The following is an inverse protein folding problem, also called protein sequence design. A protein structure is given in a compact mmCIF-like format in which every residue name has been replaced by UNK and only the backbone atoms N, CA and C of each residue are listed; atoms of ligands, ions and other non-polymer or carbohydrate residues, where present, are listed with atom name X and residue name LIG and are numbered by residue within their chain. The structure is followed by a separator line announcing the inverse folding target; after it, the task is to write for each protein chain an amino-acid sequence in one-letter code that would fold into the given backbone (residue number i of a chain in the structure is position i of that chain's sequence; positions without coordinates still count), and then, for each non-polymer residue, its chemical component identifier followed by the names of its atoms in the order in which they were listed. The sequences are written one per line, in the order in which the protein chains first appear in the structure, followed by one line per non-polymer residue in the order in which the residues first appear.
data_IF_412108255657
#
_entry.id   IF_412108255657
#
_cell.length_a   1.000
_cell.length_b   1.000
_cell.length_c   1.000
_cell.angle_alpha   90.00
_cell.angle_beta   90.00
_cell.angle_gamma   90.00
#
_symmetry.space_group_name_H-M   'P 1'
#
loop_
_entity.id
_entity.type
_entity.pdbx_description
1 polymer ?
#
# COMPACT_ATOMS: atom_id res chain seq x y z
N UNK A 1 -14.28 9.03 -7.67
CA UNK A 1 -13.13 8.41 -7.27
C UNK A 1 -13.59 6.67 -6.05
N UNK A 2 -13.01 5.82 -6.82
CA UNK A 2 -13.28 4.71 -5.72
C UNK A 2 -12.66 4.58 -4.85
N UNK A 3 -12.85 3.72 -4.18
CA UNK A 3 -12.36 3.15 -2.72
C UNK A 3 -11.98 1.86 -2.88
N UNK A 4 -11.03 1.82 -2.51
CA UNK A 4 -10.61 -0.24 -2.84
C UNK A 4 -10.06 -0.60 -1.47
N UNK A 5 -10.28 -1.44 -1.00
CA UNK A 5 -9.34 -2.10 -0.01
C UNK A 5 -8.49 -3.23 -0.43
N UNK A 6 -7.18 -2.61 0.53
CA UNK A 6 -6.06 -3.58 0.11
C UNK A 6 -6.15 -4.98 1.36
N UNK A 7 -6.55 -6.44 0.89
CA UNK A 7 -6.47 -7.43 1.76
C UNK A 7 -5.35 -8.12 2.11
N UNK A 8 -3.94 -8.33 1.01
CA UNK A 8 -2.95 -8.79 1.57
C UNK A 8 -1.89 -8.07 0.94
N UNK A 9 -0.56 -8.27 0.63
CA UNK A 9 0.59 -7.88 0.65
C UNK A 9 1.72 -9.13 0.13
N UNK A 10 2.34 -8.58 -0.86
CA UNK A 10 3.64 -9.23 -1.09
C UNK A 10 5.21 -8.26 -1.04
N UNK A 11 5.68 -9.10 -0.17
CA UNK A 11 6.95 -8.14 -0.19
C UNK A 11 8.08 -9.09 -1.09
N UNK A 12 9.43 -8.06 -1.17
CA UNK A 12 10.29 -8.67 -1.76
C UNK A 12 11.42 -9.47 -0.76
N UNK A 13 12.60 -9.77 -1.24
CA UNK A 13 13.76 -10.35 -0.24
C UNK A 13 14.06 -9.05 0.28
N UNK A 14 13.94 -8.07 0.42
CA UNK A 14 14.36 -6.64 1.95
C UNK A 14 13.47 -6.09 2.62
N UNK A 15 12.11 -7.29 2.66
CA UNK A 15 10.80 -6.75 3.20
C UNK A 15 9.87 -5.56 2.54
N UNK A 16 10.21 -5.35 1.65
CA UNK A 16 9.43 -4.35 0.75
C UNK A 16 8.27 -4.86 0.11
N UNK A 17 7.31 -4.13 0.49
CA UNK A 17 5.52 -4.00 -0.57
C UNK A 17 5.75 -3.75 -1.92
N UNK A 18 5.92 -4.86 -2.69
CA UNK A 18 6.20 -5.02 -4.23
C UNK A 18 4.64 -5.42 -5.13
N UNK A 19 4.07 -5.68 -4.23
CA UNK A 19 2.44 -5.92 -4.90
C UNK A 19 1.16 -6.55 -3.43
N UNK A 20 0.14 -5.67 -4.32
CA UNK A 20 -0.87 -5.82 -2.85
C UNK A 20 -1.99 -6.87 -3.63
N UNK A 21 -3.11 -7.22 -2.96
CA UNK A 21 -4.25 -7.78 -3.21
C UNK A 21 -5.58 -7.32 -2.90
N UNK A 22 -6.24 -6.91 -3.85
CA UNK A 22 -7.82 -6.05 -4.13
C UNK A 22 -8.09 -7.11 -4.98
N UNK A 23 -9.81 -7.80 -3.87
CA UNK A 23 -10.76 -8.36 -5.09
C UNK A 23 -9.89 -9.64 -5.71
N UNK A 24 -9.42 -10.53 -4.87
CA UNK A 24 -8.47 -11.42 -5.61
C UNK A 24 -7.75 -11.36 -6.98
N UNK A 25 -7.13 -10.05 -6.88
CA UNK A 25 -6.83 -9.86 -8.01
C UNK A 25 -4.87 -8.67 -7.83
N UNK A 26 -3.79 -9.04 -8.24
CA UNK A 26 -2.84 -8.71 -7.56
C UNK A 26 -2.64 -7.52 -8.55
N UNK A 27 -1.90 -6.38 -7.70
CA UNK A 27 -1.49 -5.14 -8.26
C UNK A 27 0.35 -4.69 -7.86
N UNK A 28 0.80 -4.14 -8.84
CA UNK A 28 1.84 -3.47 -8.52
C UNK A 28 1.76 -2.53 -7.78
N UNK A 29 2.72 -2.14 -6.79
CA UNK A 29 3.05 -0.98 -5.85
C UNK A 29 2.98 -0.07 -6.58
N UNK A 30 3.91 -0.02 -7.50
CA UNK A 30 3.66 1.10 -8.75
C UNK A 30 2.74 2.02 -9.36
N UNK A 31 1.89 0.99 -9.89
CA UNK A 31 0.58 1.18 -10.42
C UNK A 31 -0.53 1.97 -8.98
N UNK A 32 -0.63 1.31 -7.98
CA UNK A 32 -1.39 2.02 -7.06
C UNK A 32 -1.29 3.04 -6.57
N UNK A 33 0.45 3.70 -6.68
CA UNK A 33 0.81 4.71 -6.26
C UNK A 33 0.65 6.01 -7.29
N UNK A 34 0.97 5.45 -8.85
CA UNK A 34 0.71 6.17 -9.87
C UNK A 34 -0.80 6.54 -10.05
N UNK A 35 -1.90 5.78 -9.54
CA UNK A 35 -3.43 5.87 -9.44
C UNK A 35 -3.61 6.79 -8.03
N UNK A 36 -3.16 7.06 -6.69
CA UNK A 36 -2.83 7.86 -5.82
C UNK A 36 -2.76 9.39 -6.25
N UNK A 37 -1.65 9.34 -6.92
CA UNK A 37 -1.23 10.91 -7.20
C UNK A 37 -1.50 11.32 -8.51
N UNK A 38 -2.89 10.85 -9.61
CA UNK A 38 -3.29 10.99 -10.46
C UNK A 38 -4.46 10.94 -9.93
N UNK A 39 -5.19 10.79 -8.59
CA UNK A 39 -6.93 11.14 -7.90
C UNK A 39 -7.71 9.99 -8.79
N UNK A 40 -7.04 8.54 -9.38
CA UNK A 40 -7.80 8.03 -10.01
C UNK A 40 -8.77 6.96 -9.01
N UNK A 41 -7.76 6.90 -8.51
CA UNK A 41 -8.38 5.78 -7.21
C UNK A 41 -7.88 6.09 -5.82
N UNK A 42 -8.68 6.12 -4.83
CA UNK A 42 -8.12 5.70 -3.31
C UNK A 42 -8.18 4.93 -2.66
N UNK A 43 -6.98 3.90 -1.81
CA UNK A 43 -7.11 2.46 -1.41
C UNK A 43 -7.02 3.01 0.21
N UNK A 44 -7.40 2.14 0.81
CA UNK A 44 -7.53 1.90 2.24
C UNK A 44 -7.09 0.43 2.68
N UNK A 45 -7.09 0.23 3.89
CA UNK A 45 -6.40 -1.45 4.57
C UNK A 45 -7.80 -1.38 5.93
N UNK A 46 -7.58 -2.37 6.52
CA UNK A 46 -8.16 -2.28 7.79
C UNK A 46 -7.14 -2.71 8.79
N UNK A 47 -6.85 -2.01 10.04
CA UNK A 47 -6.04 -2.71 11.17
C UNK A 47 -6.62 -2.40 12.46
N UNK A 48 -6.79 -3.38 13.07
CA UNK A 48 -7.15 -3.13 14.91
C UNK A 48 -8.68 -2.71 14.36
N UNK A 49 -9.64 -3.44 13.73
CA UNK A 49 -11.13 -2.72 13.16
C UNK A 49 -11.21 -1.81 13.07
N UNK A 50 -10.43 -0.85 12.22
CA UNK A 50 -10.28 0.47 11.61
C UNK A 50 -9.98 0.63 10.46
N UNK A 51 -10.62 1.49 9.55
CA UNK A 51 -9.80 1.98 8.36
C UNK A 51 -8.82 3.24 8.18
N UNK A 52 -7.74 2.29 7.75
CA UNK A 52 -6.34 3.64 7.65
C UNK A 52 -6.64 3.69 6.00
N UNK A 53 -6.19 4.98 5.48
CA UNK A 53 -5.85 5.37 4.43
C UNK A 53 -4.62 4.84 4.22
N UNK A 54 -4.16 4.71 2.49
CA UNK A 54 -3.12 4.43 2.04
C UNK A 54 -2.75 5.45 0.92
N UNK A 55 -1.41 5.87 1.66
CA UNK A 55 -0.65 7.09 0.92
C UNK A 55 1.06 6.55 0.25
N UNK A 56 1.08 7.34 -0.83
CA UNK A 56 1.71 6.88 -1.71
C UNK A 56 3.08 8.10 -1.64
N UNK A 57 4.13 7.59 -1.54
CA UNK A 57 5.33 8.37 -1.82
C UNK A 57 6.77 7.66 -2.89
N UNK A 58 7.77 8.47 -2.99
CA UNK A 58 8.89 7.93 -3.14
C UNK A 58 9.80 7.92 -2.43
N UNK A 59 10.53 6.80 -2.38
CA UNK A 59 12.33 6.54 -1.57
C UNK A 59 12.98 7.57 -1.73
N UNK A 60 13.57 8.58 -0.76
CA UNK A 60 14.34 9.43 -1.09
C UNK A 60 15.64 8.89 -1.81
N UNK A 61 16.31 7.79 -1.92
CA UNK A 61 17.69 7.63 -2.46
C UNK A 61 17.53 6.61 -3.45
N UNK A 62 16.33 5.87 -3.70
CA UNK A 62 15.75 5.46 -4.88
C UNK A 62 14.76 5.64 -5.72
N UNK A 63 14.18 6.53 -5.24
CA UNK A 63 12.97 7.42 -6.01
C UNK A 63 12.06 6.34 -6.58
N UNK A 64 12.29 5.18 -6.30
CA UNK A 64 11.14 4.11 -6.17
C UNK A 64 9.82 4.58 -5.21
N UNK A 65 9.09 4.43 -5.93
CA UNK A 65 7.51 4.28 -5.48
C UNK A 65 7.33 3.20 -4.41
N UNK A 66 6.67 3.79 -3.32
CA UNK A 66 5.96 2.88 -2.07
C UNK A 66 5.01 3.56 -1.84
N UNK A 67 4.08 2.56 -0.92
CA UNK A 67 2.58 2.54 -0.42
C UNK A 67 2.54 2.56 1.48
N UNK A 68 2.01 3.52 1.77
CA UNK A 68 2.22 3.12 3.42
C UNK A 68 0.65 3.90 4.17
N UNK A 69 0.70 3.39 5.03
CA UNK A 69 -0.63 3.86 6.07
C UNK A 69 -0.24 5.30 6.76
N UNK A 70 1.44 5.58 6.78
CA UNK A 70 1.23 7.07 7.85
C UNK A 70 2.02 7.67 7.36
N UNK A 71 2.11 8.62 7.59
CA UNK A 71 2.82 10.19 7.04
C UNK A 71 3.48 10.04 8.50
N UNK A 72 4.02 9.89 9.43
CA UNK A 72 4.89 10.72 10.60
C UNK A 72 6.07 8.66 10.20
N UNK A 73 7.37 8.47 10.04
CA UNK A 73 7.77 7.71 9.91
C UNK A 73 8.20 6.42 11.24
N UNK A 74 8.04 7.53 12.54
CA UNK A 74 7.86 6.97 13.85
C UNK A 74 6.81 5.97 13.97
N UNK A 75 5.59 6.05 13.01
CA UNK A 75 4.46 4.90 13.00
C UNK A 75 4.73 3.93 12.04
N UNK A 76 4.40 2.85 12.83
CA UNK A 76 4.27 1.56 11.86
C UNK A 76 3.47 1.69 10.57
N UNK A 77 3.93 1.46 9.41
CA UNK A 77 2.68 0.98 8.25
C UNK A 77 1.94 -0.27 8.63
N UNK A 78 0.33 0.09 8.51
CA UNK A 78 -0.35 -1.48 8.77
C UNK A 78 -0.17 -2.36 7.79
N UNK A 79 -0.06 -1.66 6.33
CA UNK A 79 -0.05 -2.66 5.22
C UNK A 79 1.35 -3.82 6.17
N UNK A 80 2.23 -3.32 7.06
CA UNK A 80 3.30 -4.95 6.80
C UNK A 80 2.55 -5.82 8.15
N UNK A 81 0.78 -5.26 8.25
CA UNK A 81 0.38 -6.48 9.49
C UNK A 81 -0.63 -7.07 8.24
N UNK A 82 -0.39 -7.18 7.35
CA UNK A 82 -1.56 -7.69 6.21
C UNK A 82 -0.95 -9.28 6.13
N UNK A 83 -1.74 -10.15 5.76
CA UNK A 83 -1.21 -11.93 5.87
C UNK A 83 -0.36 -11.34 4.23
N UNK A 84 0.28 -12.53 3.84
CA UNK A 84 0.80 -12.55 2.61
C UNK A 84 -0.24 -12.91 1.53
N UNK A 85 0.09 -12.40 0.21
CA UNK A 85 -1.01 -12.72 -0.95
C UNK A 85 -0.35 -14.02 -1.30
N UNK A 86 -1.59 -14.46 -1.64
CA UNK A 86 -1.16 -16.57 -2.39
C UNK A 86 -0.61 -16.28 -3.34
#
# INVERSE_FOLDING_TARGET
MTELLITCVKKDENGMIVQVGIDNKMYDTESIANEIWNNKNSYFTTAMGHRVKVFAFRHPETNKPYITTSTNIKLPNSLNFLPKCK
#
